data_IF_434665941190
#
_entry.id   IF_434665941190
#
_cell.length_a   1.000
_cell.length_b   1.000
_cell.length_c   1.000
_cell.angle_alpha   90.00
_cell.angle_beta   90.00
_cell.angle_gamma   90.00
#
_symmetry.space_group_name_H-M   'P 1'
#
loop_
_entity.id
_entity.type
_entity.pdbx_description
1 polymer ?
#
# COMPACT_ATOMS: atom_id res chain seq x y z
N UNK A 1 -13.32 -1.56 -8.80
CA UNK A 1 -13.04 -1.00 -6.72
C UNK A 1 -12.40 -2.16 -7.22
N UNK A 2 -10.91 -2.24 -6.50
CA UNK A 2 -10.55 -2.85 -5.53
C UNK A 2 -11.17 -4.24 -4.80
N UNK A 3 -10.64 -4.93 -5.28
CA UNK A 3 -10.56 -6.57 -4.40
C UNK A 3 -8.73 -6.60 -3.21
N UNK A 4 -9.02 -7.22 -2.53
CA UNK A 4 -8.00 -7.60 -1.58
C UNK A 4 -6.65 -8.26 -2.92
N UNK A 5 -7.03 -9.39 -3.59
CA UNK A 5 -6.36 -9.78 -4.82
C UNK A 5 -5.71 -8.39 -5.43
N UNK A 6 -6.61 -7.49 -5.63
CA UNK A 6 -6.60 -6.35 -6.93
C UNK A 6 -5.70 -5.79 -6.26
N UNK A 7 -5.48 -4.99 -5.29
CA UNK A 7 -4.99 -4.04 -4.12
C UNK A 7 -3.53 -4.97 -4.34
N UNK A 8 -3.70 -5.74 -4.25
CA UNK A 8 -2.05 -6.61 -3.76
C UNK A 8 -1.24 -6.79 -5.46
N UNK A 9 -2.20 -7.10 -6.69
CA UNK A 9 -1.53 -7.10 -8.06
C UNK A 9 -1.21 -5.31 -7.97
N UNK A 10 -2.04 -4.57 -7.91
CA UNK A 10 -1.64 -3.27 -8.03
C UNK A 10 -0.40 -2.78 -7.17
N UNK A 11 -0.24 -3.10 -5.80
CA UNK A 11 0.39 -3.05 -5.20
C UNK A 11 2.16 -3.11 -5.53
N UNK A 12 2.36 -4.36 -6.09
CA UNK A 12 3.19 -5.45 -7.19
C UNK A 12 3.45 -4.87 -8.20
N UNK A 13 3.03 -4.30 -8.87
CA UNK A 13 3.18 -3.63 -9.79
C UNK A 13 3.75 -2.29 -9.62
N UNK A 14 3.45 -1.47 -8.62
CA UNK A 14 3.93 -0.35 -8.32
C UNK A 14 5.25 -0.18 -8.27
N UNK A 15 5.31 -1.26 -6.56
CA UNK A 15 6.41 -1.80 -6.45
C UNK A 15 7.76 -1.91 -7.62
N UNK A 16 7.05 -2.95 -8.50
CA UNK A 16 8.47 -2.80 -9.63
C UNK A 16 8.31 -1.69 -10.34
N UNK A 17 7.78 -1.32 -10.49
CA UNK A 17 7.66 -0.24 -11.28
C UNK A 17 8.63 0.78 -10.73
N UNK A 18 8.73 1.56 -9.41
CA UNK A 18 9.15 2.03 -8.74
C UNK A 18 10.63 1.79 -8.70
N UNK A 19 11.11 0.93 -8.33
CA UNK A 19 12.33 -0.16 -8.26
C UNK A 19 13.16 -0.53 -9.71
N UNK A 20 12.21 -0.75 -10.49
CA UNK A 20 12.77 -0.62 -12.21
C UNK A 20 12.89 -2.22 -12.08
N UNK A 21 12.25 -3.06 -11.35
CA UNK A 21 12.20 -4.50 -11.41
C UNK A 21 11.43 -5.66 -12.18
N UNK A 22 11.36 -6.54 -12.57
CA UNK A 22 9.86 -7.09 -13.01
C UNK A 22 9.19 -7.67 -11.72
N UNK A 23 8.36 -7.71 -11.77
CA UNK A 23 6.84 -8.12 -10.73
C UNK A 23 7.46 -9.52 -10.23
N UNK A 24 7.82 -10.18 -11.14
CA UNK A 24 7.80 -11.47 -10.48
C UNK A 24 9.08 -11.57 -9.18
N UNK A 25 9.78 -10.61 -9.28
CA UNK A 25 10.77 -10.58 -8.14
C UNK A 25 10.08 -9.47 -7.30
N UNK A 26 9.09 -9.21 -7.16
CA UNK A 26 8.08 -9.09 -5.81
C UNK A 26 7.84 -9.87 -5.18
N UNK A 27 8.01 -10.26 -4.06
CA UNK A 27 7.48 -11.36 -3.42
C UNK A 27 6.31 -10.94 -2.10
N UNK A 28 5.13 -11.98 -2.10
CA UNK A 28 4.52 -10.91 -1.24
C UNK A 28 4.39 -12.17 0.49
N UNK A 29 4.90 -10.66 1.34
CA UNK A 29 5.64 -11.30 2.56
C UNK A 29 4.12 -11.66 2.99
N UNK A 30 2.90 -10.42 3.36
CA UNK A 30 1.46 -10.69 4.43
C UNK A 30 0.94 -9.65 3.66
N UNK A 31 -0.15 -10.04 3.72
CA UNK A 31 -1.50 -9.51 3.70
C UNK A 31 -2.65 -9.47 5.02
N UNK A 32 -2.69 -8.48 5.63
CA UNK A 32 -3.62 -9.03 6.52
C UNK A 32 -4.94 -7.72 7.01
N UNK A 33 -5.69 -8.12 7.53
CA UNK A 33 -7.09 -6.89 7.92
C UNK A 33 -6.28 -6.18 8.79
N UNK A 34 -7.00 -5.00 8.56
CA UNK A 34 -6.39 -3.83 9.52
C UNK A 34 -7.11 -2.29 9.57
N UNK A 35 -7.68 -2.14 10.64
CA UNK A 35 -8.24 -0.97 10.75
C UNK A 35 -7.44 0.28 10.99
N UNK A 36 -7.38 1.54 10.51
CA UNK A 36 -6.34 2.42 10.29
C UNK A 36 -7.03 3.56 10.33
N UNK A 37 -6.26 4.29 11.43
CA UNK A 37 -6.56 5.60 11.94
C UNK A 37 -7.45 6.86 11.21
N UNK A 38 -7.38 7.05 10.21
CA UNK A 38 -8.36 7.57 8.85
C UNK A 38 -8.55 7.34 7.95
N UNK A 39 -9.50 7.66 7.07
CA UNK A 39 -9.37 7.58 5.76
C UNK A 39 -8.37 7.53 4.71
N UNK A 40 -7.50 8.16 5.13
CA UNK A 40 -5.69 8.02 4.19
C UNK A 40 -5.53 6.78 4.54
N UNK A 41 -5.98 5.88 5.66
CA UNK A 41 -5.34 4.69 5.90
C UNK A 41 -4.22 4.81 6.08
N UNK A 42 -3.85 6.30 7.34
CA UNK A 42 -2.85 6.42 8.05
C UNK A 42 -1.65 6.76 7.24
N UNK A 43 -1.84 6.80 5.86
CA UNK A 43 -0.61 7.30 5.08
C UNK A 43 -1.13 8.18 4.02
N UNK A 44 -1.44 9.31 4.70
CA UNK A 44 -1.73 10.78 3.47
C UNK A 44 -0.27 11.18 3.45
N UNK A 45 -0.75 11.73 1.89
CA UNK A 45 0.50 12.62 1.18
C UNK A 45 0.36 14.19 1.95
N UNK A 46 1.37 14.66 1.45
CA UNK A 46 1.88 15.79 2.15
C UNK A 46 0.79 16.22 1.54
N UNK A 47 0.01 17.24 2.53
CA UNK A 47 -0.63 18.18 2.31
C UNK A 47 -1.88 18.23 2.44
N UNK A 48 -2.22 16.42 2.11
CA UNK A 48 -3.53 15.86 1.77
C UNK A 48 -4.54 15.91 3.10
N UNK A 49 -5.62 16.32 3.33
CA UNK A 49 -6.36 16.38 4.75
C UNK A 49 -7.49 15.50 4.09
N UNK A 50 -7.88 14.07 5.04
CA UNK A 50 -8.61 12.78 5.28
C UNK A 50 -9.29 13.31 6.65
N UNK A 51 -10.39 13.19 6.34
CA UNK A 51 -11.79 12.31 7.19
C UNK A 51 -10.57 11.52 8.38
N UNK A 52 -11.27 11.84 9.64
CA UNK A 52 -10.82 11.58 10.68
C UNK A 52 -12.11 9.89 11.42
N UNK A 53 -11.76 9.28 10.71
CA UNK A 53 -12.80 8.03 10.74
C UNK A 53 -12.00 6.89 10.75
N UNK A 54 -12.40 5.45 11.70
CA UNK A 54 -11.48 4.62 11.60
C UNK A 54 -12.18 3.85 10.09
N UNK A 55 -10.98 3.64 9.42
CA UNK A 55 -10.97 2.73 8.20
C UNK A 55 -10.25 1.40 8.09
N UNK A 56 -11.46 0.49 8.03
CA UNK A 56 -11.26 -0.97 7.58
C UNK A 56 -10.42 -1.05 6.18
N UNK A 57 -9.41 -1.82 6.31
CA UNK A 57 -8.67 -2.37 4.80
C UNK A 57 -7.45 -3.48 5.43
N UNK A 58 -6.36 -3.26 4.43
CA UNK A 58 -5.43 -4.37 3.87
C UNK A 58 -4.50 -3.63 4.10
N UNK A 59 -3.22 -4.31 5.08
CA UNK A 59 -1.90 -3.93 5.22
C UNK A 59 -1.70 -5.10 4.38
N UNK A 60 -0.64 -4.86 3.43
CA UNK A 60 0.42 -5.53 2.44
C UNK A 60 1.48 -5.21 2.45
N UNK A 61 1.88 -6.24 2.69
CA UNK A 61 3.41 -6.09 2.85
C UNK A 61 4.29 -6.93 1.48
N UNK A 62 5.44 -6.32 1.14
CA UNK A 62 5.76 -6.88 0.09
C UNK A 62 7.63 -6.36 0.26
N UNK A 63 8.32 -7.81 -0.10
CA UNK A 63 9.34 -7.62 -0.58
C UNK A 63 10.26 -7.80 -1.74
N UNK A 64 11.19 -6.91 -1.83
CA UNK A 64 12.03 -6.92 -3.20
C UNK A 64 13.62 -6.29 -2.81
N UNK A 65 14.70 -7.44 -3.19
CA UNK A 65 15.65 -6.36 -3.03
C UNK A 65 15.94 -6.55 -1.64
N UNK A 66 15.80 -7.47 -1.02
CA UNK A 66 16.45 -7.51 0.14
C UNK A 66 15.52 -6.64 1.44
N UNK A 67 14.35 -5.86 0.97
CA UNK A 67 13.48 -5.05 1.55
C UNK A 67 12.40 -5.14 1.77
N UNK A 68 11.61 -4.76 2.76
CA UNK A 68 10.06 -5.09 2.72
C UNK A 68 9.74 -3.81 2.55
N UNK A 69 8.33 -3.87 2.23
CA UNK A 69 7.78 -2.12 1.67
C UNK A 69 6.04 -2.69 2.33
N UNK A 70 5.47 -1.98 2.59
CA UNK A 70 4.37 -1.82 2.92
C UNK A 70 3.39 -0.61 2.28
N UNK A 71 2.36 -1.71 1.92
CA UNK A 71 1.18 -1.14 1.46
C UNK A 71 -0.03 -0.74 1.95
N UNK A 72 -0.85 0.14 2.26
CA UNK A 72 -2.25 0.01 2.61
C UNK A 72 -3.35 -0.01 1.79
N UNK A 73 -4.35 -0.40 2.09
CA UNK A 73 -5.30 -0.16 0.70
C UNK A 73 -6.74 -0.58 1.32
N UNK A 74 -7.98 -0.15 0.71
CA UNK A 74 -9.21 -0.67 0.73
C UNK A 74 -10.17 -0.82 -0.13
N UNK A 75 -10.92 -0.97 -0.48
CA UNK A 75 -12.09 -0.96 -1.50
C UNK A 75 -11.93 0.25 -2.50
N UNK A 76 -11.62 1.20 -1.97
CA UNK A 76 -11.71 2.43 -2.58
C UNK A 76 -10.35 3.41 -3.33
N UNK A 77 -8.77 2.75 -2.61
CA UNK A 77 -7.40 3.25 -2.86
C UNK A 77 -6.36 2.11 -2.82
N UNK A 78 -5.06 2.30 -3.09
CA UNK A 78 -4.22 1.79 -2.72
C UNK A 78 -3.32 2.54 -2.36
N UNK A 79 -2.42 2.93 -1.09
CA UNK A 79 -1.42 3.66 -0.94
C UNK A 79 0.06 3.16 -0.55
N UNK A 80 0.87 3.91 -1.08
CA UNK A 80 2.53 3.13 -0.39
C UNK A 80 2.96 4.19 0.51
N UNK A 81 3.08 3.33 2.03
CA UNK A 81 3.26 3.95 2.93
C UNK A 81 4.79 3.98 3.93
N UNK A 82 5.44 5.23 3.68
CA UNK A 82 6.73 5.64 4.09
C UNK A 82 7.66 5.24 2.65
N UNK A 83 7.51 5.04 1.80
CA UNK A 83 8.57 5.25 0.57
C UNK A 83 9.27 5.97 0.54
N UNK A 84 10.45 5.60 1.00
CA UNK A 84 11.56 6.80 0.95
C UNK A 84 10.95 8.37 2.29
N UNK A 85 10.37 7.95 3.39
CA UNK A 85 9.75 8.62 4.05
C UNK A 85 8.80 9.31 3.61
N UNK A 86 8.07 9.13 2.44
CA UNK A 86 6.88 9.75 1.95
C UNK A 86 5.84 8.82 1.67
N UNK A 87 4.31 9.17 1.87
CA UNK A 87 3.14 8.67 1.28
C UNK A 87 2.73 8.58 -0.11
N UNK A 88 2.53 7.46 -1.17
CA UNK A 88 1.93 7.85 -2.21
C UNK A 88 0.50 6.75 -2.31
N UNK A 89 -0.29 7.77 -2.50
CA UNK A 89 -1.70 7.52 -3.51
C UNK A 89 -1.44 6.93 -4.76
N UNK A 90 -1.75 5.56 -5.32
CA UNK A 90 -1.39 4.76 -6.18
C UNK A 90 -2.52 5.11 -7.27
#
# INVERSE_FOLDING_TARGET
MPTKDGAVENARKDLANRLKIDPADVKQRSVEDSDFPDMSLGAAEDGEMSGQMITSGWRIRLEAQGKTYEYRADKNQVRLYKFKGKNYRI
#
